data_IF_960455247975
#
_entry.id   IF_960455247975
#
_cell.length_a   1.000
_cell.length_b   1.000
_cell.length_c   1.000
_cell.angle_alpha   90.00
_cell.angle_beta   90.00
_cell.angle_gamma   90.00
#
_symmetry.space_group_name_H-M   'P 1'
#
loop_
_entity.id
_entity.type
_entity.pdbx_description
1 polymer ?
#
# COMPACT_ATOMS: atom_id res chain seq x y z
N UNK A 1 -25.17 1.85 18.59
CA UNK A 1 -24.63 1.49 17.24
C UNK A 1 -26.45 2.14 16.80
N UNK A 2 -26.56 2.63 15.36
CA UNK A 2 -27.69 2.74 14.45
C UNK A 2 -28.46 1.90 14.21
N UNK A 3 -29.40 1.35 13.84
CA UNK A 3 -30.10 0.35 13.56
C UNK A 3 -30.05 0.24 12.20
N UNK A 4 -29.21 -1.00 12.39
CA UNK A 4 -29.13 -1.80 10.63
C UNK A 4 -30.76 -1.57 9.77
N UNK A 5 -30.56 -1.42 8.61
CA UNK A 5 -32.22 -1.58 7.87
C UNK A 5 -31.62 -2.73 6.78
N UNK A 6 -30.46 -2.91 6.00
CA UNK A 6 -30.15 -3.36 5.27
C UNK A 6 -28.85 -3.88 5.22
N UNK A 7 -27.88 -5.07 4.76
CA UNK A 7 -26.76 -5.94 5.10
C UNK A 7 -26.36 -6.55 3.61
N UNK A 8 -25.12 -6.33 2.87
CA UNK A 8 -24.90 -6.63 2.01
C UNK A 8 -23.54 -7.06 1.94
N UNK A 9 -23.56 -8.71 1.64
CA UNK A 9 -22.01 -9.11 1.17
C UNK A 9 -21.66 -8.99 -0.42
N UNK A 10 -20.79 -7.74 -0.42
CA UNK A 10 -20.14 -7.34 -2.02
C UNK A 10 -19.14 -8.39 -2.44
N UNK A 11 -18.06 -8.70 -1.60
CA UNK A 11 -17.56 -10.18 -1.60
C UNK A 11 -16.92 -10.77 -0.66
N UNK A 12 -15.86 -12.08 -0.81
CA UNK A 12 -15.52 -12.14 0.27
C UNK A 12 -15.00 -11.72 2.16
N UNK A 13 -14.67 -10.59 1.57
CA UNK A 13 -14.07 -9.80 2.42
C UNK A 13 -14.81 -8.01 2.51
N UNK A 14 -15.81 -7.55 1.70
CA UNK A 14 -15.95 -6.67 1.82
C UNK A 14 -17.96 -6.82 1.84
N UNK A 15 -18.04 -5.90 3.23
CA UNK A 15 -19.73 -5.75 3.40
C UNK A 15 -20.17 -4.54 3.67
N UNK A 16 -21.42 -4.20 3.38
CA UNK A 16 -21.84 -2.87 3.33
C UNK A 16 -23.20 -3.17 4.21
N UNK A 17 -23.17 -2.10 5.19
CA UNK A 17 -24.62 -1.93 5.90
C UNK A 17 -25.72 -0.71 5.47
N UNK A 18 -26.02 -0.69 5.28
CA UNK A 18 -27.53 0.47 5.13
C UNK A 18 -27.99 0.66 6.97
N UNK A 19 -27.63 1.70 7.40
CA UNK A 19 -28.09 2.05 8.32
C UNK A 19 -28.91 3.29 8.30
N UNK A 20 -29.83 3.56 9.82
CA UNK A 20 -30.61 4.81 10.01
C UNK A 20 -29.58 5.97 9.47
N UNK A 21 -28.21 6.11 9.83
CA UNK A 21 -27.28 7.22 10.18
C UNK A 21 -26.72 7.27 8.97
N UNK A 22 -26.72 6.26 7.93
CA UNK A 22 -25.93 6.15 6.60
C UNK A 22 -25.38 4.77 5.93
N UNK A 23 -24.49 4.54 5.49
CA UNK A 23 -23.85 3.89 4.44
C UNK A 23 -22.37 3.19 5.50
N UNK A 24 -22.69 2.41 6.15
CA UNK A 24 -21.36 1.63 6.46
C UNK A 24 -20.44 0.50 5.74
N UNK A 25 -19.30 0.62 5.48
CA UNK A 25 -18.40 -0.64 4.46
C UNK A 25 -17.40 -0.87 5.03
N UNK A 26 -17.47 -2.28 5.53
CA UNK A 26 -16.71 -3.25 6.61
C UNK A 26 -15.86 -3.81 5.28
N UNK A 27 -14.36 -4.54 6.01
CA UNK A 27 -13.20 -4.80 5.31
C UNK A 27 -12.89 -5.97 5.95
N UNK A 28 -12.85 -6.94 6.35
CA UNK A 28 -12.47 -7.91 7.18
C UNK A 28 -11.40 -8.18 6.91
N UNK A 29 -10.47 -8.10 6.06
CA UNK A 29 -9.08 -8.06 5.82
C UNK A 29 -8.21 -7.22 6.73
N UNK A 30 -8.82 -5.81 7.20
CA UNK A 30 -8.39 -4.70 7.46
C UNK A 30 -9.19 -5.18 9.13
N UNK A 31 -10.45 -5.69 9.26
CA UNK A 31 -10.95 -5.83 10.63
C UNK A 31 -12.00 -4.41 11.34
N UNK A 32 -11.92 -3.53 10.08
CA UNK A 32 -12.36 -2.14 10.03
C UNK A 32 -13.34 -1.58 9.55
N UNK A 33 -14.06 -0.19 9.40
CA UNK A 33 -14.78 0.02 8.39
C UNK A 33 -13.95 0.90 7.61
N UNK A 34 -14.15 1.00 6.52
CA UNK A 34 -13.18 2.07 5.41
C UNK A 34 -14.43 2.65 5.06
N UNK A 35 -15.29 2.69 5.14
CA UNK A 35 -16.56 3.78 5.07
C UNK A 35 -17.36 4.00 6.20
N UNK A 36 -17.73 4.86 6.80
CA UNK A 36 -18.15 5.10 7.74
C UNK A 36 -19.85 6.62 7.75
N UNK A 37 -20.86 6.09 8.03
CA UNK A 37 -21.86 7.14 8.17
C UNK A 37 -21.50 7.69 6.56
N UNK A 38 -21.50 7.50 5.85
CA UNK A 38 -21.81 7.78 4.01
C UNK A 38 -23.27 7.91 3.44
N UNK A 39 -23.52 9.12 2.76
CA UNK A 39 -24.81 9.41 2.62
C UNK A 39 -25.39 8.58 1.57
N UNK A 40 -24.34 7.56 0.52
CA UNK A 40 -24.63 6.79 -0.64
C UNK A 40 -23.97 6.16 -0.60
N UNK A 41 -24.03 5.07 -1.37
CA UNK A 41 -23.51 3.45 -1.31
C UNK A 41 -22.14 4.17 -2.19
N UNK A 42 -22.19 4.67 -3.18
CA UNK A 42 -21.34 5.39 -4.54
C UNK A 42 -19.56 5.94 -3.28
N UNK A 43 -20.60 6.97 -2.44
CA UNK A 43 -19.36 7.50 -1.53
C UNK A 43 -18.88 6.56 -0.54
N UNK A 44 -19.36 5.66 -0.11
CA UNK A 44 -18.71 4.46 0.69
C UNK A 44 -17.97 3.63 0.06
N UNK A 45 -18.10 3.52 -1.49
CA UNK A 45 -17.26 2.62 -2.60
C UNK A 45 -16.04 3.42 -2.91
N UNK A 46 -16.12 5.02 -3.15
CA UNK A 46 -15.24 5.84 -3.36
C UNK A 46 -14.19 5.99 -2.00
N UNK A 47 -14.46 6.03 -0.83
CA UNK A 47 -13.64 6.34 0.49
C UNK A 47 -12.97 4.85 0.31
N UNK A 48 -13.67 3.77 0.05
CA UNK A 48 -13.46 2.30 0.10
C UNK A 48 -12.18 2.21 -0.75
N UNK A 49 -12.40 2.93 -2.36
CA UNK A 49 -11.08 2.87 -3.69
C UNK A 49 -9.89 3.94 -2.39
N UNK A 50 -10.00 5.30 -2.06
CA UNK A 50 -9.01 6.31 -1.85
C UNK A 50 -8.45 6.14 -1.01
N UNK A 51 -8.53 4.70 0.14
CA UNK A 51 -8.25 4.42 1.52
C UNK A 51 -7.23 3.15 0.49
N UNK A 52 -7.68 2.27 -0.17
CA UNK A 52 -6.69 1.59 -1.01
C UNK A 52 -5.54 2.23 -1.59
N UNK A 53 -5.88 3.20 -2.33
CA UNK A 53 -5.28 3.76 -3.14
C UNK A 53 -4.16 4.91 -2.61
N UNK A 54 -4.46 5.59 -1.30
CA UNK A 54 -3.81 5.95 -0.62
C UNK A 54 -2.61 4.44 0.11
N UNK A 55 -3.21 3.62 0.35
CA UNK A 55 -2.24 2.75 0.90
C UNK A 55 -1.14 1.80 0.25
N UNK A 56 -1.77 1.36 -1.29
CA UNK A 56 -0.83 0.86 -2.59
C UNK A 56 0.77 2.26 -2.66
N UNK A 57 0.19 3.15 -2.81
CA UNK A 57 1.44 4.63 -2.56
C UNK A 57 2.01 4.22 -1.06
N UNK A 58 1.73 4.20 0.43
CA UNK A 58 2.87 3.45 1.18
C UNK A 58 3.41 2.89 1.19
N UNK A 59 2.69 1.19 0.26
CA UNK A 59 3.70 0.02 0.27
C UNK A 59 4.69 0.65 -0.79
N UNK A 60 4.18 1.35 -2.34
CA UNK A 60 5.36 1.66 -3.25
C UNK A 60 6.36 2.71 -2.19
N UNK A 61 6.20 3.27 -1.99
CA UNK A 61 7.44 4.43 -1.17
C UNK A 61 8.21 3.47 -0.47
N UNK A 62 7.39 2.80 0.74
CA UNK A 62 8.56 1.83 1.56
C UNK A 62 9.13 1.00 0.66
N UNK A 63 8.38 0.11 -0.19
CA UNK A 63 9.16 -1.00 -1.44
C UNK A 63 10.61 -0.38 -1.81
N UNK A 64 10.08 0.73 -2.62
CA UNK A 64 11.50 1.66 -3.36
C UNK A 64 12.55 2.31 -2.11
N UNK A 65 12.03 2.60 -1.27
CA UNK A 65 13.09 3.12 -0.22
C UNK A 65 13.92 1.74 0.83
N UNK A 66 13.28 0.58 0.83
CA UNK A 66 14.00 -0.71 1.01
C UNK A 66 14.86 -0.74 -0.11
N UNK A 67 14.33 -1.18 -1.02
CA UNK A 67 15.15 -1.42 -2.57
C UNK A 67 16.57 -0.38 -2.88
N UNK A 68 16.36 1.06 -2.41
CA UNK A 68 17.70 1.08 -2.75
C UNK A 68 18.60 1.14 -1.55
N UNK A 69 17.86 1.08 -0.67
CA UNK A 69 19.02 0.57 1.09
C UNK A 69 19.78 -0.63 0.58
N UNK A 70 18.69 -1.65 -0.15
CA UNK A 70 19.73 -3.10 -0.54
C UNK A 70 20.44 -2.78 -1.26
N UNK A 71 20.51 -2.10 -2.38
CA UNK A 71 20.81 -1.94 -3.88
C UNK A 71 22.19 -1.11 -2.89
N UNK A 72 22.35 -0.10 -2.37
CA UNK A 72 23.21 0.54 -1.61
C UNK A 72 24.17 -0.84 -1.18
N UNK A 73 23.45 -1.29 0.22
CA UNK A 73 24.38 -1.80 0.66
C UNK A 73 25.01 -3.28 -0.27
N UNK A 74 24.24 -3.97 -0.99
CA UNK A 74 24.90 -4.86 -1.76
C UNK A 74 26.11 -4.15 -2.78
N UNK A 75 26.17 -2.66 -3.63
CA UNK A 75 26.99 -2.02 -3.86
C UNK A 75 28.36 -1.83 -3.30
N UNK A 76 28.08 -2.01 -2.04
CA UNK A 76 29.58 -2.17 -1.26
C UNK A 76 30.34 -3.26 -1.36
N UNK A 77 30.12 -4.42 -1.72
CA UNK A 77 30.82 -5.62 -2.10
C UNK A 77 30.77 -6.33 -3.01
N UNK A 78 30.24 -5.91 -3.74
CA UNK A 78 30.30 -5.62 -5.64
C UNK A 78 31.69 -5.11 -5.73
N UNK A 79 33.16 -5.50 -5.39
CA UNK A 79 33.98 -4.87 -6.10
C UNK A 79 33.80 -4.90 -7.81
N UNK A 80 34.45 -3.57 -7.72
CA UNK A 80 34.55 -2.66 -9.07
C UNK A 80 35.81 -3.63 -9.76
N UNK A 81 35.95 -4.83 -9.94
CA UNK A 81 36.62 -5.34 -10.86
C UNK A 81 36.90 -4.65 -11.92
N UNK A 82 36.70 -3.10 -12.40
CA UNK A 82 37.14 -1.93 -12.80
C UNK A 82 38.95 -2.18 -12.84
N UNK A 83 39.66 -2.66 -13.50
CA UNK A 83 40.95 -2.69 -13.31
C UNK A 83 41.18 -1.13 -13.50
N UNK A 84 42.01 -0.71 -12.19
CA UNK A 84 42.52 0.65 -11.90
C UNK A 84 43.99 0.50 -12.70
N UNK A 85 43.82 1.61 -13.21
CA UNK A 85 45.09 1.73 -14.35
C UNK A 85 46.25 2.58 -13.46
N UNK A 86 47.50 1.64 -12.62
CA UNK A 86 48.13 2.54 -11.90
C UNK A 86 49.24 3.35 -12.69
N UNK A 87 49.39 4.38 -12.80
CA UNK A 87 49.97 5.54 -13.72
C UNK A 87 51.47 5.10 -13.60
N UNK A 88 52.11 4.89 -12.08
CA UNK A 88 53.32 4.22 -11.50
C UNK A 88 53.60 3.71 -11.81
N UNK A 89 52.92 2.22 -12.36
CA UNK A 89 53.16 1.16 -12.67
C UNK A 89 52.71 0.48 -14.51
N UNK A 90 52.41 1.66 -14.76
CA UNK A 90 51.78 1.26 -16.43
C UNK A 90 51.38 0.14 -16.60
N UNK A 91 50.31 -0.67 -15.66
CA UNK A 91 49.31 -2.10 -15.77
C UNK A 91 48.21 -1.68 -15.20
N UNK A 92 47.25 -2.20 -15.82
CA UNK A 92 45.83 -3.13 -14.88
C UNK A 92 45.86 -3.48 -14.53
N UNK A 93 45.21 -3.72 -12.99
CA UNK A 93 45.09 -4.79 -12.07
C UNK A 93 43.88 -5.91 -12.92
#
# INVERSE_FOLDING_TARGET
MSKVINYTVLSKSLSISQCTDGYWLYDETRGMNLAMQEKTTDAAYLKALEYYQKRLKEVENDYNNLKAKVDNFVGQFVDDDEGHYCDRCGSYN
#
